data_IF_367495371641
#
_entry.id   IF_367495371641
#
_cell.length_a   1.000
_cell.length_b   1.000
_cell.length_c   1.000
_cell.angle_alpha   90.00
_cell.angle_beta   90.00
_cell.angle_gamma   90.00
#
_symmetry.space_group_name_H-M   'P 1'
#
loop_
_entity.id
_entity.type
_entity.pdbx_description
1 polymer ?
#
# COMPACT_ATOMS: atom_id res chain seq x y z
N UNK A 1 16.27 -58.27 -10.54
CA UNK A 1 15.82 -57.28 -10.92
C UNK A 1 16.71 -56.46 -11.16
N UNK A 2 16.46 -56.01 -12.32
CA UNK A 2 17.15 -54.15 -12.80
C UNK A 2 18.79 -53.80 -13.04
N UNK A 3 19.23 -54.86 -14.25
CA UNK A 3 20.44 -54.13 -14.90
C UNK A 3 20.95 -52.73 -14.83
N UNK A 4 22.63 -53.16 -14.88
CA UNK A 4 23.21 -51.85 -15.16
C UNK A 4 24.25 -52.51 -16.23
N UNK A 5 24.18 -51.58 -16.91
CA UNK A 5 24.93 -51.58 -18.41
C UNK A 5 24.44 -50.20 -19.25
N UNK A 6 24.94 -49.07 -19.20
CA UNK A 6 26.26 -48.43 -19.89
C UNK A 6 26.05 -48.20 -21.22
N UNK A 7 26.10 -46.60 -21.28
CA UNK A 7 25.81 -46.30 -22.49
C UNK A 7 27.46 -45.13 -22.50
N UNK A 8 28.54 -45.21 -23.84
CA UNK A 8 29.48 -44.43 -23.27
C UNK A 8 29.82 -44.10 -24.74
N UNK A 9 29.86 -42.77 -25.12
CA UNK A 9 30.55 -42.20 -26.18
C UNK A 9 30.23 -40.84 -25.87
N UNK A 10 31.33 -39.25 -26.58
CA UNK A 10 32.62 -39.40 -26.36
C UNK A 10 32.74 -37.94 -26.93
N UNK A 11 33.75 -37.43 -26.01
CA UNK A 11 33.82 -35.88 -26.55
C UNK A 11 33.60 -34.58 -27.56
N UNK A 12 33.95 -33.67 -27.35
CA UNK A 12 35.61 -33.22 -27.50
C UNK A 12 34.97 -31.37 -26.72
N UNK A 13 35.88 -30.92 -25.89
CA UNK A 13 36.48 -29.44 -26.00
C UNK A 13 35.66 -28.60 -25.34
N UNK A 14 37.22 -28.22 -24.72
CA UNK A 14 37.01 -26.43 -24.40
C UNK A 14 37.65 -26.40 -23.01
N UNK A 15 38.80 -26.07 -22.41
CA UNK A 15 39.12 -25.73 -21.08
C UNK A 15 39.15 -24.27 -21.63
N UNK A 16 38.47 -23.82 -19.91
CA UNK A 16 39.47 -22.75 -19.42
C UNK A 16 38.56 -22.02 -18.43
N UNK A 17 38.93 -22.36 -17.16
CA UNK A 17 39.94 -21.54 -16.51
C UNK A 17 39.48 -20.28 -15.38
N UNK A 18 39.92 -20.69 -14.15
CA UNK A 18 40.19 -19.56 -13.88
C UNK A 18 39.10 -19.77 -11.76
N UNK A 19 39.28 -19.94 -10.97
CA UNK A 19 38.97 -19.71 -9.51
C UNK A 19 38.77 -18.17 -9.47
N UNK A 20 37.11 -18.14 -8.77
CA UNK A 20 37.20 -16.99 -7.67
C UNK A 20 36.15 -17.58 -6.94
N UNK A 21 36.28 -17.92 -5.69
CA UNK A 21 35.11 -17.17 -4.91
C UNK A 21 34.56 -15.87 -4.65
N UNK A 22 33.06 -16.08 -5.28
CA UNK A 22 32.70 -15.34 -4.32
C UNK A 22 30.98 -16.07 -4.46
N UNK A 23 30.93 -16.24 -3.08
CA UNK A 23 29.19 -16.48 -2.62
C UNK A 23 28.41 -15.62 -2.97
N UNK A 24 27.99 -14.90 -3.88
CA UNK A 24 27.47 -14.01 -4.37
C UNK A 24 25.93 -14.31 -4.11
N UNK A 25 25.36 -14.03 -2.73
CA UNK A 25 24.02 -14.37 -2.36
C UNK A 25 23.09 -14.05 -2.71
N UNK A 26 22.73 -13.90 -4.40
CA UNK A 26 22.11 -13.18 -5.39
C UNK A 26 20.39 -13.43 -4.20
N UNK A 27 19.94 -12.52 -3.55
CA UNK A 27 18.74 -12.21 -2.70
C UNK A 27 18.27 -12.37 -3.69
N UNK A 28 17.62 -13.51 -4.27
CA UNK A 28 16.48 -13.37 -5.17
C UNK A 28 15.47 -12.88 -4.33
N UNK A 29 14.75 -11.67 -5.57
CA UNK A 29 13.53 -11.16 -4.68
C UNK A 29 12.59 -12.52 -4.59
N UNK A 30 12.04 -13.10 -3.31
CA UNK A 30 10.69 -13.61 -3.41
C UNK A 30 10.26 -12.54 -3.56
N UNK A 31 9.62 -12.53 -4.92
CA UNK A 31 8.99 -11.97 -5.73
C UNK A 31 7.42 -12.60 -5.33
N UNK A 32 6.82 -12.39 -4.20
CA UNK A 32 5.51 -12.56 -3.53
C UNK A 32 4.70 -12.68 -5.07
N UNK A 33 4.01 -14.18 -5.49
CA UNK A 33 3.32 -13.53 -6.88
C UNK A 33 2.24 -13.62 -6.01
N UNK A 34 1.62 -12.38 -5.69
CA UNK A 34 0.55 -12.30 -5.57
C UNK A 34 -0.21 -12.37 -7.15
N UNK A 35 -0.92 -13.98 -6.93
CA UNK A 35 -1.75 -14.20 -7.97
C UNK A 35 -2.92 -13.51 -7.93
N UNK A 36 -3.27 -12.57 -9.61
CA UNK A 36 -3.90 -11.33 -9.55
C UNK A 36 -5.28 -11.82 -8.65
N UNK A 37 -5.92 -10.69 -7.62
CA UNK A 37 -7.31 -10.35 -7.34
C UNK A 37 -6.66 -9.16 -7.03
N UNK A 38 -6.17 -8.06 -7.36
CA UNK A 38 -5.85 -6.91 -6.48
C UNK A 38 -6.28 -5.48 -7.54
N UNK A 39 -6.86 -5.63 -8.32
CA UNK A 39 -7.79 -4.13 -8.82
C UNK A 39 -8.74 -3.99 -7.48
N UNK A 40 -9.17 -4.42 -7.08
CA UNK A 40 -10.40 -3.67 -6.27
C UNK A 40 -9.86 -3.20 -4.66
N UNK A 41 -8.94 -4.18 -4.61
CA UNK A 41 -7.63 -4.09 -3.10
C UNK A 41 -7.27 -2.31 -3.41
N UNK A 42 -6.47 -2.27 -4.17
CA UNK A 42 -5.46 -1.77 -5.15
C UNK A 42 -6.41 -0.42 -5.14
N UNK A 43 -7.70 -0.04 -5.64
CA UNK A 43 -8.89 0.97 -6.00
C UNK A 43 -8.74 1.38 -4.29
N UNK A 44 -9.24 0.21 -3.48
CA UNK A 44 -9.85 1.04 -2.45
C UNK A 44 -8.41 1.26 -1.43
N UNK A 45 -7.30 1.03 -1.17
CA UNK A 45 -6.20 1.71 -0.92
C UNK A 45 -5.89 2.90 -1.11
N UNK A 46 -5.79 3.45 -2.48
CA UNK A 46 -5.85 4.54 -3.06
C UNK A 46 -7.02 5.70 -3.01
N UNK A 47 -7.99 4.77 -2.52
CA UNK A 47 -9.10 5.89 -2.21
C UNK A 47 -8.97 6.34 -1.11
N UNK A 48 -8.81 5.46 0.52
CA UNK A 48 -8.23 5.65 1.63
C UNK A 48 -7.07 6.64 1.60
N UNK A 49 -5.94 6.72 0.99
CA UNK A 49 -4.40 7.26 0.77
C UNK A 49 -5.05 8.87 0.00
N UNK A 50 -5.83 9.15 -0.70
CA UNK A 50 -6.24 10.13 -1.37
C UNK A 50 -7.80 10.78 -0.29
N UNK A 51 -8.20 10.07 0.39
CA UNK A 51 -9.37 10.53 1.53
C UNK A 51 -8.27 11.33 2.46
N UNK A 52 -7.75 10.32 3.07
CA UNK A 52 -6.66 11.58 4.22
C UNK A 52 -5.87 12.17 3.56
N UNK A 53 -5.51 12.32 2.75
CA UNK A 53 -4.84 13.39 2.02
C UNK A 53 -5.56 14.84 1.82
N UNK A 54 -6.83 14.48 1.42
CA UNK A 54 -7.70 15.50 0.94
C UNK A 54 -8.49 16.12 2.56
N UNK A 55 -8.65 15.11 3.17
CA UNK A 55 -8.76 15.60 4.47
C UNK A 55 -7.76 16.30 5.43
N UNK A 56 -6.91 16.05 5.26
CA UNK A 56 -5.32 17.08 6.03
C UNK A 56 -5.44 18.25 4.99
N UNK A 57 -5.47 18.53 3.65
CA UNK A 57 -5.66 19.77 2.71
C UNK A 57 -6.94 20.51 3.38
N UNK A 58 -8.22 20.08 3.54
CA UNK A 58 -9.12 20.59 3.76
C UNK A 58 -9.09 21.44 5.22
N UNK A 59 -8.73 20.60 5.95
CA UNK A 59 -8.61 20.84 7.47
C UNK A 59 -7.40 21.67 7.48
N UNK A 60 -6.36 21.71 6.99
CA UNK A 60 -5.28 22.45 6.40
C UNK A 60 -5.69 23.99 6.42
N UNK A 61 -6.59 24.22 5.35
CA UNK A 61 -7.31 25.53 5.44
C UNK A 61 -8.48 26.05 5.53
N UNK A 62 -9.49 25.20 6.57
CA UNK A 62 -10.33 25.64 7.03
C UNK A 62 -10.44 25.64 8.97
N UNK A 63 -9.44 25.07 9.41
CA UNK A 63 -8.63 25.16 11.11
C UNK A 63 -9.36 23.79 11.78
N UNK A 64 -11.07 23.77 11.43
CA UNK A 64 -11.71 22.70 12.22
C UNK A 64 -12.99 22.53 11.33
N UNK A 65 -13.19 21.33 11.03
CA UNK A 65 -14.69 21.17 10.29
C UNK A 65 -15.57 20.10 11.11
N UNK A 66 -16.38 20.17 11.23
CA UNK A 66 -17.83 19.04 11.49
C UNK A 66 -17.36 17.68 10.63
N UNK A 67 -17.65 16.70 11.39
CA UNK A 67 -17.97 15.59 10.92
C UNK A 67 -18.88 15.54 9.35
N UNK A 68 -19.56 16.32 9.55
CA UNK A 68 -20.86 16.52 7.98
C UNK A 68 -20.60 16.85 6.87
N UNK A 69 -19.54 18.25 7.19
CA UNK A 69 -19.34 19.11 6.37
C UNK A 69 -17.83 18.08 5.50
N UNK A 70 -16.89 17.54 5.95
CA UNK A 70 -15.87 17.08 5.90
C UNK A 70 -16.88 15.80 4.55
N UNK A 71 -17.70 14.74 4.72
CA UNK A 71 -18.38 14.28 4.53
C UNK A 71 -18.69 14.85 2.83
N UNK A 72 -19.69 16.01 3.44
CA UNK A 72 -19.56 16.45 1.71
C UNK A 72 -19.04 17.22 0.79
N UNK A 73 -17.67 17.90 1.54
CA UNK A 73 -16.51 18.10 0.75
C UNK A 73 -16.03 16.71 0.09
N UNK A 74 -15.64 15.75 0.84
CA UNK A 74 -15.23 14.49 0.19
C UNK A 74 -16.13 13.68 -1.09
N UNK A 75 -17.43 14.07 -0.85
CA UNK A 75 -18.32 13.19 -1.69
C UNK A 75 -18.61 14.52 -3.09
N UNK A 76 -18.53 15.96 -3.10
CA UNK A 76 -18.16 16.70 -3.79
C UNK A 76 -16.75 16.91 -4.78
N UNK A 77 -16.08 16.68 -3.80
CA UNK A 77 -14.23 16.96 -4.80
C UNK A 77 -13.82 15.42 -4.99
N UNK A 78 -13.89 14.50 -4.29
CA UNK A 78 -13.27 13.20 -4.92
C UNK A 78 -14.74 12.28 -5.70
N UNK A 79 -13.81 12.39 -7.18
CA UNK A 79 -14.56 11.81 -7.97
C UNK A 79 -14.18 10.86 -8.66
N UNK A 80 -12.71 10.63 -8.70
CA UNK A 80 -11.86 9.89 -9.22
C UNK A 80 -10.46 9.20 -8.06
N UNK A 81 -10.46 8.47 -7.09
CA UNK A 81 -11.83 7.41 -7.29
C UNK A 81 -12.81 8.26 -6.54
N UNK A 82 -13.94 7.28 -6.86
CA UNK A 82 -15.37 7.99 -6.34
C UNK A 82 -14.67 7.85 -4.58
N UNK A 83 -15.06 8.65 -4.11
CA UNK A 83 -15.55 8.47 -2.86
C UNK A 83 -16.88 7.75 -2.52
N UNK A 84 -17.12 6.15 -1.92
CA UNK A 84 -18.13 5.75 -1.97
C UNK A 84 -18.08 5.30 -0.62
N UNK A 85 -17.77 6.09 0.56
CA UNK A 85 -17.94 5.11 2.17
C UNK A 85 -19.20 6.06 2.74
N UNK A 86 -19.65 5.95 3.22
CA UNK A 86 -20.38 6.38 4.20
C UNK A 86 -20.44 7.00 5.55
N UNK A 87 -20.99 7.94 5.93
CA UNK A 87 -21.10 8.80 7.01
C UNK A 87 -19.94 8.15 7.75
N UNK A 88 -20.69 7.21 8.46
CA UNK A 88 -20.48 6.01 9.85
C UNK A 88 -18.98 5.46 9.39
N UNK A 89 -18.70 4.96 8.32
CA UNK A 89 -17.43 4.55 7.90
C UNK A 89 -16.59 5.79 8.01
N UNK A 90 -16.85 7.04 7.80
CA UNK A 90 -15.59 8.17 7.53
C UNK A 90 -15.47 8.55 9.41
N UNK A 91 -16.32 8.84 10.02
CA UNK A 91 -16.60 9.21 11.44
C UNK A 91 -15.76 7.58 12.02
N UNK A 92 -15.62 6.28 11.71
CA UNK A 92 -14.93 5.60 12.03
C UNK A 92 -13.13 5.72 11.76
N UNK A 93 -13.09 6.40 10.18
CA UNK A 93 -11.57 6.42 9.93
C UNK A 93 -11.12 7.89 10.40
N UNK A 94 -11.90 8.96 10.52
CA UNK A 94 -11.74 10.25 11.66
C UNK A 94 -11.14 9.51 12.59
N UNK A 95 -11.79 8.77 13.64
CA UNK A 95 -11.40 8.40 14.82
C UNK A 95 -10.10 7.59 14.73
N UNK A 96 -9.66 6.99 14.00
CA UNK A 96 -8.18 6.34 13.86
C UNK A 96 -7.38 7.36 13.55
N UNK A 97 -7.38 8.62 12.78
CA UNK A 97 -6.39 9.48 12.79
C UNK A 97 -6.53 10.04 13.98
N UNK A 98 -7.62 10.29 14.70
CA UNK A 98 -7.43 10.45 15.96
C UNK A 98 -6.37 9.93 16.72
N UNK A 99 -6.75 8.79 16.84
CA UNK A 99 -5.90 7.94 17.69
C UNK A 99 -4.31 7.73 17.29
N UNK A 100 -4.10 7.99 16.01
CA UNK A 100 -2.85 7.99 15.27
C UNK A 100 -2.15 9.25 15.62
N UNK A 101 -3.12 10.62 16.43
CA UNK A 101 -2.46 11.30 16.55
C UNK A 101 -1.95 12.66 15.61
N UNK A 102 -3.07 12.80 14.18
CA UNK A 102 -2.93 13.15 12.97
C UNK A 102 -3.47 13.92 13.25
N UNK A 103 -5.03 13.90 13.92
CA UNK A 103 -6.21 15.10 14.10
C UNK A 103 -6.48 14.86 15.34
N UNK A 104 -7.41 16.07 15.56
CA UNK A 104 -7.72 16.24 16.88
C UNK A 104 -8.98 16.05 16.86
N UNK A 105 -9.99 15.61 18.04
CA UNK A 105 -11.54 15.68 17.85
C UNK A 105 -12.07 16.56 19.17
N UNK A 106 -12.58 17.70 19.45
CA UNK A 106 -13.00 18.42 20.06
C UNK A 106 -14.40 17.90 20.81
N UNK A 107 -14.91 17.08 20.29
CA UNK A 107 -16.28 16.68 20.34
C UNK A 107 -17.61 16.78 19.76
N UNK A 108 -16.97 17.76 18.66
CA UNK A 108 -17.71 18.31 17.55
C UNK A 108 -17.15 18.59 16.01
N UNK A 109 -15.72 18.92 15.91
CA UNK A 109 -14.95 19.45 14.99
C UNK A 109 -13.58 18.39 15.10
N UNK A 110 -12.99 18.73 13.83
CA UNK A 110 -12.03 17.25 13.67
C UNK A 110 -10.99 18.65 13.19
N UNK A 111 -9.83 18.79 13.69
CA UNK A 111 -8.80 19.81 13.71
C UNK A 111 -7.38 19.19 13.06
N UNK A 112 -6.76 19.87 12.43
CA UNK A 112 -5.30 19.72 12.09
C UNK A 112 -4.70 18.85 13.60
N UNK A 113 -4.17 18.08 14.22
CA UNK A 113 -2.66 18.00 15.10
C UNK A 113 -1.63 18.73 14.37
N UNK A 114 -0.94 20.21 14.65
CA UNK A 114 0.10 20.90 14.35
C UNK A 114 1.13 20.11 15.36
N UNK A 115 1.65 19.22 15.35
CA UNK A 115 2.72 19.26 16.21
C UNK A 115 3.75 19.97 16.29
N UNK A 116 3.98 21.14 17.01
CA UNK A 116 4.51 22.24 16.91
C UNK A 116 6.49 22.10 17.68
#
# INVERSE_FOLDING_TARGET
GLFMVQESASMDGGLRGGSHLDEDMEQSPVQYTVRGTGTHDVARAQELEKCEAFIRGLLSNYSSLPLGRVHNYLQMFMRDPPYTQSEAQLRDFLARLCQDGRLEFNGSHYALVQRQ
#
